data_IF_972626850125
#
_entry.id   IF_972626850125
#
_cell.length_a   1.000
_cell.length_b   1.000
_cell.length_c   1.000
_cell.angle_alpha   90.00
_cell.angle_beta   90.00
_cell.angle_gamma   90.00
#
_symmetry.space_group_name_H-M   'P 1'
#
loop_
_entity.id
_entity.type
_entity.pdbx_description
1 polymer ?
#
# COMPACT_ATOMS: atom_id res chain seq x y z
N UNK A 1 11.01 8.78 -11.46
CA UNK A 1 9.68 9.22 -10.76
C UNK A 1 8.84 8.87 -9.86
N UNK A 2 8.77 9.32 -8.72
CA UNK A 2 8.20 8.16 -7.56
C UNK A 2 6.74 8.90 -7.53
N UNK A 3 5.96 7.70 -6.97
CA UNK A 3 4.53 7.46 -7.08
C UNK A 3 3.99 7.90 -6.02
N UNK A 4 3.48 9.23 -5.30
CA UNK A 4 2.84 9.34 -4.27
C UNK A 4 1.46 8.17 -3.90
N UNK A 5 1.67 8.13 -2.94
CA UNK A 5 -0.06 7.48 -2.43
C UNK A 5 -0.03 7.72 -0.80
N UNK A 6 -0.91 8.83 -0.64
CA UNK A 6 -1.20 9.38 0.31
C UNK A 6 -2.12 8.27 1.56
N UNK A 7 -2.00 7.83 2.60
CA UNK A 7 -2.45 6.94 3.65
C UNK A 7 -3.87 7.49 3.99
N UNK A 8 -5.24 7.21 3.54
CA UNK A 8 -6.26 7.67 4.19
C UNK A 8 -6.65 7.51 5.56
N UNK A 9 -5.64 6.93 6.31
CA UNK A 9 -5.38 6.38 7.78
C UNK A 9 -5.71 7.63 8.28
N UNK A 10 -4.96 8.32 7.88
CA UNK A 10 -4.47 9.97 8.81
C UNK A 10 -5.10 10.81 8.27
N UNK A 11 -6.62 10.76 7.62
CA UNK A 11 -7.23 12.02 6.93
C UNK A 11 -8.55 11.67 8.05
N UNK A 12 -9.39 12.89 8.34
CA UNK A 12 -11.14 13.31 8.84
C UNK A 12 -11.74 12.36 7.99
N UNK A 13 -12.13 11.27 8.38
CA UNK A 13 -12.86 10.46 8.22
C UNK A 13 -14.16 10.72 7.99
N UNK A 14 -14.38 12.16 9.15
CA UNK A 14 -15.93 12.69 8.86
C UNK A 14 -16.04 13.50 7.29
N UNK A 15 -14.87 13.31 6.54
CA UNK A 15 -14.94 14.16 5.36
C UNK A 15 -14.29 13.49 4.24
N UNK A 16 -14.52 11.88 4.35
CA UNK A 16 -13.66 10.99 3.30
C UNK A 16 -13.69 11.54 2.33
N UNK A 17 -14.42 11.69 1.60
CA UNK A 17 -14.99 12.34 0.30
C UNK A 17 -13.97 13.05 -0.54
N UNK A 18 -14.18 14.34 0.91
CA UNK A 18 -13.06 15.23 0.69
C UNK A 18 -11.78 15.71 0.78
N UNK A 19 -11.56 14.88 1.55
CA UNK A 19 -9.97 14.73 1.86
C UNK A 19 -9.70 13.57 0.76
N UNK A 20 -10.04 13.22 -0.06
CA UNK A 20 -9.67 12.07 -0.85
C UNK A 20 -9.60 13.06 -2.18
N UNK A 21 -10.03 13.91 -2.19
CA UNK A 21 -10.14 14.93 -3.47
C UNK A 21 -8.88 15.91 -3.22
N UNK A 22 -8.65 16.38 -1.83
CA UNK A 22 -7.57 17.43 -1.68
C UNK A 22 -6.42 16.47 -1.82
N UNK A 23 -6.41 15.13 -1.37
CA UNK A 23 -5.12 14.61 -1.79
C UNK A 23 -5.02 14.65 -3.48
N UNK A 24 -5.58 14.35 -4.25
CA UNK A 24 -5.29 14.58 -5.82
C UNK A 24 -5.02 15.66 -6.25
N UNK A 25 -5.89 16.31 -5.87
CA UNK A 25 -6.00 17.79 -6.29
C UNK A 25 -4.58 18.68 -5.67
N UNK A 26 -4.07 18.00 -4.90
CA UNK A 26 -2.40 18.52 -4.11
C UNK A 26 -1.44 17.74 -4.74
N UNK A 27 -1.57 16.93 -6.03
CA UNK A 27 -0.90 16.26 -6.72
C UNK A 27 -0.36 14.57 -6.49
N UNK A 28 -1.28 14.06 -5.39
CA UNK A 28 -0.89 12.64 -5.23
C UNK A 28 -1.64 12.17 -6.47
N UNK A 29 -0.81 11.14 -6.74
CA UNK A 29 -0.36 9.84 -7.81
C UNK A 29 -1.35 9.13 -7.62
N UNK A 30 -2.15 8.30 -6.18
CA UNK A 30 -2.55 7.24 -6.05
C UNK A 30 -3.10 7.65 -4.55
N UNK A 31 -4.44 6.62 -4.07
CA UNK A 31 -4.67 6.87 -2.76
C UNK A 31 -4.50 5.11 -2.09
N UNK A 32 -4.06 5.13 -0.67
CA UNK A 32 -3.77 4.27 -0.06
C UNK A 32 -4.71 3.99 0.98
N UNK A 33 -5.41 2.59 1.11
CA UNK A 33 -6.53 2.42 1.87
C UNK A 33 -5.91 1.54 2.45
N UNK A 34 -5.77 1.93 4.01
CA UNK A 34 -5.26 0.59 5.25
C UNK A 34 -6.89 0.23 5.87
N UNK A 35 -6.87 -1.18 5.71
CA UNK A 35 -8.01 -1.82 5.81
C UNK A 35 -7.59 -3.02 7.01
N UNK A 36 -7.91 -2.74 7.85
CA UNK A 36 -7.83 -3.51 9.46
C UNK A 36 -9.13 -4.10 9.81
N UNK A 37 -8.89 -5.49 10.26
CA UNK A 37 -10.22 -5.93 10.94
C UNK A 37 -10.31 -5.81 12.66
N UNK A 38 -9.04 -5.99 13.14
CA UNK A 38 -9.09 -6.23 14.63
C UNK A 38 -8.30 -7.59 14.98
N UNK A 39 -8.22 -8.30 14.04
CA UNK A 39 -7.43 -9.70 14.44
C UNK A 39 -6.23 -10.38 13.74
N UNK A 40 -6.00 -9.45 12.25
CA UNK A 40 -4.32 -9.58 11.41
C UNK A 40 -3.62 -8.69 12.45
N UNK A 41 -4.37 -7.41 12.82
CA UNK A 41 -3.46 -6.13 13.44
C UNK A 41 -4.84 -5.98 14.71
N UNK A 42 -3.71 -4.95 15.93
CA UNK A 42 -4.49 -4.82 17.23
C UNK A 42 -5.40 -3.75 16.43
N UNK A 43 -6.00 -3.04 15.59
CA UNK A 43 -6.51 -2.04 15.17
C UNK A 43 -7.88 -2.25 14.31
N UNK A 44 -9.19 -1.64 14.50
CA UNK A 44 -10.13 -1.21 13.52
C UNK A 44 -10.05 -0.09 12.23
N UNK A 45 -9.87 0.13 11.13
CA UNK A 45 -10.17 0.82 10.47
C UNK A 45 -11.42 1.15 9.74
N UNK A 46 -11.14 0.60 8.68
CA UNK A 46 -12.75 0.88 7.43
C UNK A 46 -13.21 -0.32 6.47
N UNK A 47 -13.61 -0.44 5.68
CA UNK A 47 -14.30 -1.21 5.00
C UNK A 47 -14.63 -0.96 3.72
N UNK A 48 -15.27 -2.36 2.45
CA UNK A 48 -15.65 -2.38 1.34
C UNK A 48 -16.12 -0.78 0.86
N UNK A 49 -17.56 -0.34 2.32
CA UNK A 49 -18.86 0.81 1.93
C UNK A 49 -17.35 2.14 2.10
N UNK A 50 -16.42 2.09 2.84
CA UNK A 50 -15.45 3.51 2.65
C UNK A 50 -14.74 3.43 1.36
N UNK A 51 -14.21 2.31 1.02
CA UNK A 51 -13.79 2.36 -0.19
C UNK A 51 -14.49 2.72 -1.30
N UNK A 52 -16.08 2.07 -1.35
CA UNK A 52 -16.98 2.34 -2.65
C UNK A 52 -16.92 4.04 -2.34
N UNK A 53 -17.40 4.65 -1.49
CA UNK A 53 -17.56 6.42 -1.07
C UNK A 53 -16.28 6.79 -1.62
N UNK A 54 -15.24 6.56 -1.35
CA UNK A 54 -14.01 7.14 -1.99
C UNK A 54 -13.76 6.87 -3.44
N UNK A 55 -14.04 5.78 -3.92
CA UNK A 55 -14.47 5.89 -5.48
C UNK A 55 -15.13 6.63 -5.89
N UNK A 56 -16.62 6.69 -5.38
CA UNK A 56 -17.48 7.85 -6.19
C UNK A 56 -16.82 8.98 -5.96
N UNK A 57 -16.25 9.08 -4.99
CA UNK A 57 -15.75 10.81 -4.64
C UNK A 57 -15.11 11.18 -5.54
N UNK A 58 -13.60 10.43 -6.11
CA UNK A 58 -12.81 11.11 -6.93
C UNK A 58 -12.89 10.61 -7.99
N UNK A 59 -13.85 9.46 -8.39
CA UNK A 59 -14.41 9.28 -9.93
C UNK A 59 -13.38 8.05 -10.29
N UNK A 60 -13.54 7.77 -11.76
CA UNK A 60 -13.04 6.29 -12.02
C UNK A 60 -11.42 6.30 -12.34
N UNK A 61 -11.25 7.15 -13.00
CA UNK A 61 -9.62 7.48 -13.23
C UNK A 61 -8.54 7.52 -12.42
N UNK A 62 -8.81 8.13 -11.16
CA UNK A 62 -8.04 7.72 -9.81
C UNK A 62 -7.17 6.28 -9.60
N UNK A 63 -6.20 6.39 -9.03
CA UNK A 63 -5.60 5.02 -8.62
C UNK A 63 -5.98 4.44 -6.63
N UNK A 64 -6.95 3.64 -6.71
CA UNK A 64 -6.82 3.77 -5.40
C UNK A 64 -6.45 2.00 -5.13
N UNK A 65 -5.00 1.49 -3.97
CA UNK A 65 -5.07 0.83 -3.71
C UNK A 65 -5.14 0.25 -2.48
N UNK A 66 -5.78 -0.96 -2.34
CA UNK A 66 -6.51 -1.56 -0.66
C UNK A 66 -5.29 -2.39 -0.21
N UNK A 67 -4.38 -1.99 0.89
CA UNK A 67 -3.93 -2.93 1.46
C UNK A 67 -4.36 -3.51 2.87
N UNK A 68 -4.63 -5.03 2.89
CA UNK A 68 -5.78 -5.83 3.38
C UNK A 68 -4.89 -6.07 4.69
N UNK A 69 -4.76 -5.86 5.79
CA UNK A 69 -4.03 -6.27 7.15
C UNK A 69 -5.41 -6.62 8.24
N UNK A 70 -6.04 -7.94 6.74
CA UNK A 70 -7.05 -8.70 7.92
C UNK A 70 -6.91 -10.55 7.91
N UNK A 71 -7.15 -11.08 8.53
CA UNK A 71 -7.57 -12.65 8.93
C UNK A 71 -7.46 -13.12 7.51
N UNK A 72 -8.56 -12.92 6.91
CA UNK A 72 -9.29 -13.68 5.84
C UNK A 72 -9.28 -12.76 4.33
N UNK A 73 -8.17 -12.23 3.52
CA UNK A 73 -8.62 -11.21 2.17
C UNK A 73 -8.97 -11.86 1.53
N UNK A 74 -8.74 -13.73 1.72
CA UNK A 74 -9.41 -15.14 0.21
C UNK A 74 -11.05 -14.79 0.56
N UNK A 75 -11.68 -14.19 1.45
CA UNK A 75 -13.06 -14.10 1.76
C UNK A 75 -13.98 -12.88 1.30
N UNK A 76 -12.93 -11.84 1.49
CA UNK A 76 -13.33 -10.09 1.61
C UNK A 76 -12.50 -9.89 0.38
N UNK A 77 -11.89 -9.86 -0.42
CA UNK A 77 -11.18 -9.22 -1.99
C UNK A 77 -12.75 -9.24 -2.75
N UNK A 78 -13.36 -9.86 -3.14
CA UNK A 78 -14.39 -9.64 -4.30
C UNK A 78 -15.02 -8.16 -3.91
N UNK A 79 -15.83 -8.05 -2.74
CA UNK A 79 -16.33 -6.90 -1.89
C UNK A 79 -15.25 -5.42 -2.26
N UNK A 80 -14.13 -5.95 -2.29
CA UNK A 80 -12.93 -4.45 -2.54
C UNK A 80 -12.56 -4.02 -4.29
N UNK A 81 -12.85 -5.31 -5.03
CA UNK A 81 -13.33 -5.43 -6.01
C UNK A 81 -14.46 -4.49 -6.64
N UNK A 82 -15.45 -5.05 -6.12
CA UNK A 82 -17.02 -4.20 -6.30
C UNK A 82 -16.77 -2.87 -5.62
N UNK A 83 -16.28 -2.60 -5.01
CA UNK A 83 -15.72 -1.05 -4.34
C UNK A 83 -15.01 -0.14 -5.33
N UNK A 84 -14.84 -1.07 -6.44
CA UNK A 84 -13.48 0.04 -7.46
C UNK A 84 -12.26 -0.15 -7.16
N UNK A 85 -11.41 -0.43 -6.34
CA UNK A 85 -10.07 -0.62 -5.85
C UNK A 85 -9.18 -1.49 -7.45
N UNK A 86 -8.24 -0.42 -7.60
CA UNK A 86 -7.31 -0.87 -8.37
C UNK A 86 -6.19 -2.05 -8.46
N UNK A 87 -6.54 -2.17 -7.35
CA UNK A 87 -5.35 -2.92 -6.44
C UNK A 87 -5.35 -3.79 -5.25
N UNK A 88 -5.14 -4.81 -4.54
CA UNK A 88 -4.93 -5.27 -3.83
C UNK A 88 -4.03 -6.04 -3.00
N UNK A 89 -3.37 -5.33 -1.91
CA UNK A 89 -2.38 -6.21 -1.44
C UNK A 89 -2.67 -7.15 -0.04
N UNK A 90 -1.72 -8.30 0.10
CA UNK A 90 -2.53 -8.70 1.43
C UNK A 90 -1.28 -9.22 1.63
N UNK A 91 -0.86 -9.95 3.24
CA UNK A 91 0.59 -10.24 3.87
C UNK A 91 0.51 -11.71 3.43
N UNK A 92 2.05 -11.93 3.23
CA UNK A 92 2.52 -13.03 2.59
C UNK A 92 2.41 -14.16 4.24
N UNK A 93 2.28 -13.27 5.49
CA UNK A 93 2.33 -14.27 6.65
C UNK A 93 0.84 -14.63 7.11
N UNK A 94 -0.27 -14.20 6.24
CA UNK A 94 -1.78 -15.16 6.40
C UNK A 94 -1.66 -16.74 6.06
N UNK A 95 -0.76 -17.13 4.98
CA UNK A 95 -0.71 -18.63 5.11
C UNK A 95 0.62 -19.28 4.16
N UNK A 96 0.04 -20.65 3.48
CA UNK A 96 1.18 -21.36 2.80
C UNK A 96 1.12 -20.69 1.29
N UNK A 97 1.95 -21.49 0.98
CA UNK A 97 2.19 -21.88 -0.30
C UNK A 97 1.14 -21.57 -1.47
N UNK A 98 0.45 -21.83 -1.06
CA UNK A 98 -1.03 -22.73 -1.74
C UNK A 98 -2.02 -21.44 -1.44
N UNK A 99 -2.15 -20.86 -0.30
CA UNK A 99 -3.37 -19.87 0.14
C UNK A 99 -2.87 -19.03 -0.64
N UNK A 100 -1.68 -18.49 -0.37
CA UNK A 100 -0.74 -17.44 -1.19
C UNK A 100 -1.17 -17.06 -2.72
N UNK A 101 -0.55 -18.43 -3.33
CA UNK A 101 -0.79 -18.48 -4.92
C UNK A 101 -2.57 -18.44 -5.48
N UNK A 102 -3.21 -19.15 -4.28
CA UNK A 102 -4.49 -19.27 -5.02
C UNK A 102 -5.56 -18.17 -4.94
N UNK A 103 -4.86 -17.67 -3.30
CA UNK A 103 -5.47 -15.70 -3.77
C UNK A 103 -5.66 -14.64 -4.47
N UNK A 104 -3.60 -14.59 -4.86
CA UNK A 104 -3.09 -13.94 -5.68
C UNK A 104 -4.03 -14.02 -7.35
N UNK A 105 -3.67 -15.21 -7.66
CA UNK A 105 -4.54 -15.87 -8.94
C UNK A 105 -6.05 -15.21 -8.59
N UNK A 106 -6.66 -15.59 -8.12
CA UNK A 106 -7.97 -15.29 -7.96
C UNK A 106 -8.31 -14.04 -7.75
N UNK A 107 -7.92 -12.51 -7.32
CA UNK A 107 -7.69 -11.46 -7.05
C UNK A 107 -7.12 -10.80 -8.79
N UNK A 108 -6.36 -11.41 -9.40
CA UNK A 108 -6.25 -11.18 -10.90
C UNK A 108 -7.08 -11.54 -11.98
N UNK A 109 -7.84 -12.61 -11.63
CA UNK A 109 -8.83 -13.19 -12.27
C UNK A 109 -10.07 -12.45 -12.26
N UNK A 110 -10.46 -11.41 -11.15
CA UNK A 110 -11.24 -10.32 -11.09
C UNK A 110 -10.93 -9.01 -11.41
N UNK A 111 -10.10 -9.17 -12.19
CA UNK A 111 -9.26 -8.18 -13.69
C UNK A 111 -8.94 -6.77 -12.61
N UNK A 112 -8.34 -7.06 -11.33
CA UNK A 112 -7.75 -6.16 -10.60
C UNK A 112 -6.24 -6.47 -10.32
N UNK A 113 -5.72 -5.69 -10.49
CA UNK A 113 -3.89 -5.68 -10.09
C UNK A 113 -3.69 -6.35 -8.37
N UNK A 114 -2.83 -7.51 -8.04
CA UNK A 114 -2.39 -8.07 -7.04
C UNK A 114 -1.32 -7.27 -6.39
N UNK A 115 -1.00 -7.87 -5.14
CA UNK A 115 -0.04 -7.68 -4.29
C UNK A 115 0.42 -7.75 -3.22
N UNK A 116 1.46 -8.35 -2.89
CA UNK A 116 1.85 -9.02 -1.25
C UNK A 116 2.57 -7.81 -0.25
N UNK A 117 2.45 -7.83 0.55
CA UNK A 117 3.24 -6.87 1.70
C UNK A 117 3.89 -8.29 2.37
N UNK A 118 4.79 -7.69 3.32
CA UNK A 118 5.49 -8.07 4.30
C UNK A 118 6.17 -7.09 5.27
N UNK A 119 5.72 -7.75 6.09
CA UNK A 119 6.23 -7.22 8.10
C UNK A 119 7.48 -6.64 8.08
N UNK A 120 8.04 -6.08 9.16
CA UNK A 120 9.78 -5.71 9.36
C UNK A 120 10.28 -6.87 9.53
N UNK A 121 9.76 -7.69 10.06
CA UNK A 121 10.38 -8.47 10.59
C UNK A 121 10.31 -10.03 10.11
N UNK A 122 9.20 -10.33 9.02
CA UNK A 122 9.36 -11.46 7.99
C UNK A 122 10.98 -11.02 6.96
N UNK A 123 10.96 -12.38 6.81
CA UNK A 123 12.65 -12.21 5.72
C UNK A 123 12.01 -11.73 4.24
N UNK A 124 12.95 -11.32 3.54
CA UNK A 124 12.40 -11.14 2.20
C UNK A 124 12.52 -12.46 1.43
N UNK A 125 13.03 -13.55 1.40
CA UNK A 125 12.94 -14.65 1.12
C UNK A 125 11.59 -15.28 1.39
N UNK A 126 10.61 -15.19 2.18
CA UNK A 126 9.26 -15.23 2.29
C UNK A 126 8.56 -15.05 1.51
N UNK A 127 8.99 -13.81 0.22
CA UNK A 127 7.77 -13.07 -0.14
C UNK A 127 8.48 -13.59 -2.00
N UNK A 128 10.06 -13.89 -2.03
CA UNK A 128 10.93 -14.20 -2.66
C UNK A 128 9.90 -15.25 -4.31
N UNK A 129 9.33 -16.10 -3.83
CA UNK A 129 8.72 -17.03 -4.30
C UNK A 129 7.40 -16.66 -5.10
N UNK A 130 7.28 -15.72 -5.34
CA UNK A 130 5.76 -15.01 -5.71
C UNK A 130 6.36 -13.93 -6.61
N UNK A 131 7.37 -12.96 -6.23
CA UNK A 131 7.85 -12.05 -7.12
C UNK A 131 7.38 -12.10 -8.90
N UNK A 132 7.72 -13.05 -9.56
CA UNK A 132 7.07 -12.98 -10.87
C UNK A 132 5.72 -13.51 -10.87
N UNK A 133 4.54 -13.43 -9.45
CA UNK A 133 3.37 -13.31 -9.90
C UNK A 133 2.75 -12.43 -9.65
N UNK A 134 3.05 -11.58 -8.85
CA UNK A 134 2.73 -9.91 -8.37
C UNK A 134 2.51 -8.63 -9.10
N UNK A 135 1.72 -7.79 -8.92
CA UNK A 135 2.08 -6.72 -9.44
C UNK A 135 2.77 -5.50 -9.06
N UNK A 136 2.57 -5.78 -7.27
CA UNK A 136 3.34 -4.73 -6.69
C UNK A 136 3.76 -5.56 -5.62
N UNK A 137 4.91 -5.10 -4.54
CA UNK A 137 5.16 -5.54 -3.22
C UNK A 137 5.37 -4.54 -2.47
N UNK A 138 4.77 -4.86 -1.48
CA UNK A 138 4.68 -3.75 -0.39
C UNK A 138 5.52 -4.09 0.58
N UNK A 139 6.93 -3.46 0.86
CA UNK A 139 7.55 -3.45 2.15
C UNK A 139 6.96 -2.32 3.45
N UNK A 140 6.96 -3.37 4.39
CA UNK A 140 6.32 -2.35 5.81
C UNK A 140 7.80 -1.58 6.64
N UNK A 141 7.20 -0.46 6.56
CA UNK A 141 8.35 -0.12 7.27
C UNK A 141 8.08 0.75 8.95
N UNK A 142 6.90 0.16 9.47
CA UNK A 142 6.81 0.07 10.56
C UNK A 142 6.18 -1.27 10.54
N UNK A 143 5.52 -1.62 11.79
CA UNK A 143 4.81 -2.84 12.15
C UNK A 143 3.62 -2.34 12.07
N UNK A 144 2.55 -3.21 11.33
CA UNK A 144 1.44 -2.93 10.72
C UNK A 144 0.44 -2.09 12.03
N UNK A 145 -0.75 -1.47 11.89
CA UNK A 145 -1.55 -1.57 12.78
C UNK A 145 -1.89 0.05 13.30
N UNK A 146 -1.23 0.57 13.04
CA UNK A 146 -1.02 2.30 13.62
C UNK A 146 -0.39 3.05 12.99
N UNK A 147 -0.67 4.43 12.74
CA UNK A 147 -0.42 5.53 11.57
C UNK A 147 0.51 6.15 12.66
N UNK A 148 1.41 7.19 11.89
CA UNK A 148 2.48 8.07 12.77
C UNK A 148 3.51 7.14 13.45
N UNK A 149 3.69 6.44 13.23
CA UNK A 149 4.86 5.26 13.94
C UNK A 149 6.24 6.29 12.93
N UNK A 150 7.12 5.95 13.88
CA UNK A 150 8.86 5.85 13.22
C UNK A 150 9.20 5.38 12.05
N UNK A 151 9.87 5.51 11.33
CA UNK A 151 10.64 4.61 9.53
C UNK A 151 11.39 3.86 10.40
N UNK A 152 11.93 2.76 9.93
CA UNK A 152 12.57 2.00 10.53
C UNK A 152 13.48 1.41 9.91
N UNK A 153 14.57 2.16 9.06
CA UNK A 153 15.61 1.84 8.22
C UNK A 153 16.09 1.05 7.63
N UNK A 154 16.17 -0.29 8.70
CA UNK A 154 16.71 -1.57 8.39
C UNK A 154 16.45 -2.67 7.43
N UNK A 155 14.55 -1.61 7.06
CA UNK A 155 14.00 -2.76 5.92
C UNK A 155 14.45 -2.36 4.88
N UNK A 156 15.41 -0.99 4.49
CA UNK A 156 16.09 -1.01 3.22
C UNK A 156 16.38 -1.57 2.82
N UNK A 157 17.23 -3.15 3.07
CA UNK A 157 17.81 -3.70 2.66
C UNK A 157 16.75 -4.95 1.65
N UNK A 158 15.75 -5.14 2.14
CA UNK A 158 14.77 -5.47 1.35
C UNK A 158 14.28 -4.88 0.44
N UNK A 159 14.05 -3.88 0.35
CA UNK A 159 14.03 -3.17 -0.79
C UNK A 159 14.75 -3.49 -2.13
N UNK A 160 16.18 -3.21 -1.62
CA UNK A 160 17.26 -3.26 -2.71
C UNK A 160 17.40 -4.74 -3.01
N UNK A 161 16.97 -5.72 -2.58
CA UNK A 161 17.38 -7.29 -2.33
C UNK A 161 15.99 -7.49 -3.67
N UNK A 162 14.83 -6.85 -3.63
CA UNK A 162 13.86 -7.05 -4.14
C UNK A 162 14.30 -5.89 -5.55
N UNK A 163 14.74 -4.71 -5.49
CA UNK A 163 14.90 -4.01 -6.76
C UNK A 163 16.19 -4.74 -7.43
N UNK A 164 17.04 -5.64 -6.80
CA UNK A 164 17.76 -6.57 -7.74
C UNK A 164 17.18 -7.89 -8.21
N UNK A 165 16.72 -8.30 -7.54
CA UNK A 165 15.69 -9.71 -8.33
C UNK A 165 14.93 -8.50 -9.09
N UNK A 166 14.42 -8.21 -9.40
CA UNK A 166 13.49 -7.59 -10.33
C UNK A 166 14.44 -7.25 -11.45
N UNK A 167 15.71 -6.67 -11.60
CA UNK A 167 16.39 -6.40 -12.62
C UNK A 167 17.05 -7.92 -12.98
N UNK A 168 17.34 -8.64 -12.55
CA UNK A 168 18.21 -9.58 -13.05
C UNK A 168 17.15 -10.60 -13.10
N UNK A 169 15.73 -10.39 -12.89
CA UNK A 169 15.04 -11.91 -13.35
C UNK A 169 13.98 -10.77 -14.43
N UNK A 170 14.13 -9.38 -15.23
CA UNK A 170 13.33 -8.78 -16.19
C UNK A 170 11.71 -9.05 -15.73
N UNK A 171 11.52 -8.24 -14.32
CA UNK A 171 10.67 -8.48 -13.90
C UNK A 171 9.85 -7.12 -13.60
N UNK A 172 8.21 -6.78 -13.46
CA UNK A 172 7.97 -5.28 -13.88
C UNK A 172 6.86 -4.90 -12.30
N UNK A 173 6.89 -5.64 -11.49
CA UNK A 173 6.61 -5.61 -10.30
C UNK A 173 7.22 -4.27 -9.76
N UNK A 174 5.76 -3.22 -8.84
CA UNK A 174 6.41 -2.15 -8.42
C UNK A 174 6.36 -2.60 -6.78
N UNK A 175 7.93 -1.71 -6.61
CA UNK A 175 7.90 -1.68 -5.13
C UNK A 175 7.34 -0.97 -4.53
N UNK A 176 6.48 -0.77 -3.41
CA UNK A 176 5.99 0.43 -2.56
C UNK A 176 6.79 -0.44 -1.00
N UNK A 177 6.94 1.05 -0.63
CA UNK A 177 7.08 1.48 1.24
C UNK A 177 5.95 2.04 1.69
N UNK A 178 5.50 1.25 2.84
CA UNK A 178 4.32 2.20 3.79
C UNK A 178 5.03 1.85 5.41
N UNK A 179 5.13 3.42 5.79
CA UNK A 179 5.33 3.19 7.48
C UNK A 179 6.60 3.92 7.68
N UNK A 180 5.71 5.73 8.60
CA UNK A 180 6.76 6.55 8.63
C UNK A 180 7.37 7.65 7.60
N UNK A 181 6.56 7.49 6.75
CA UNK A 181 7.55 7.76 5.58
C UNK A 181 7.04 9.30 5.19
N UNK A 182 7.89 10.22 4.99
CA UNK A 182 7.84 11.71 4.81
C UNK A 182 9.03 12.65 4.04
N UNK A 183 9.11 13.73 3.83
CA UNK A 183 9.95 14.38 3.28
C UNK A 183 11.20 14.26 3.20
N UNK A 184 11.65 14.07 4.55
CA UNK A 184 12.77 13.02 5.27
C UNK A 184 13.55 12.30 4.72
N UNK A 185 12.76 11.29 4.55
CA UNK A 185 13.48 9.98 4.24
C UNK A 185 12.92 9.26 2.49
N UNK A 186 11.88 10.29 1.89
CA UNK A 186 11.50 9.86 0.64
C UNK A 186 12.68 9.17 0.05
N UNK A 187 13.77 10.51 -0.54
CA UNK A 187 14.90 10.46 -1.29
C UNK A 187 15.58 8.57 -0.90
N UNK A 188 15.78 8.57 0.01
CA UNK A 188 16.57 7.40 0.45
C UNK A 188 15.96 5.55 0.07
N UNK A 189 14.30 6.34 0.73
CA UNK A 189 13.69 5.16 -0.05
C UNK A 189 13.55 4.62 -1.78
N UNK A 190 13.93 5.88 -2.43
CA UNK A 190 13.79 5.91 -3.79
C UNK A 190 15.08 5.60 -4.65
N UNK A 191 16.22 6.08 -3.24
CA UNK A 191 17.11 5.34 -4.00
C UNK A 191 17.55 3.71 -3.55
N UNK A 192 16.70 3.11 -2.35
CA UNK A 192 16.90 1.88 -2.58
C UNK A 192 15.91 1.33 -2.96
N UNK A 193 15.07 1.63 -4.16
CA UNK A 193 14.49 0.90 -5.44
C UNK A 193 13.09 0.70 -5.46
N UNK A 194 12.41 2.07 -4.31
CA UNK A 194 11.15 1.81 -3.98
C UNK A 194 10.55 2.98 -5.24
N UNK A 195 9.31 2.51 -5.90
CA UNK A 195 8.62 3.79 -6.83
C UNK A 195 7.16 3.75 -6.27
N UNK A 196 7.01 3.35 -5.15
CA UNK A 196 5.80 3.97 -4.77
C UNK A 196 5.94 4.38 -3.03
N UNK A 197 5.63 5.40 -2.60
CA UNK A 197 5.07 5.84 -1.14
C UNK A 197 4.26 5.96 -0.32
N UNK A 198 4.04 5.36 0.24
CA UNK A 198 2.55 5.91 0.99
C UNK A 198 3.55 6.45 2.26
N UNK A 199 2.45 7.51 2.29
CA UNK A 199 2.71 9.04 3.16
C UNK A 199 1.06 9.56 3.67
N UNK A 200 1.34 9.04 5.00
CA UNK A 200 0.08 9.63 5.98
C UNK A 200 -0.04 11.14 6.44
N UNK A 201 0.69 10.51 7.73
CA UNK A 201 0.39 12.37 8.51
C UNK A 201 1.48 13.61 8.29
N UNK A 202 2.74 12.65 7.16
CA UNK A 202 3.50 13.71 6.49
C UNK A 202 2.48 14.44 5.53
N UNK A 203 1.62 14.09 4.83
CA UNK A 203 0.37 14.39 3.85
C UNK A 203 -0.86 15.22 4.62
N UNK A 204 -1.98 14.25 5.20
CA UNK A 204 -2.61 14.87 5.29
C UNK A 204 -2.63 15.89 7.20
N UNK A 205 -1.44 15.65 7.90
CA UNK A 205 -1.32 16.87 9.06
C UNK A 205 -0.21 17.94 8.49
N UNK A 206 0.01 18.07 7.11
CA UNK A 206 0.93 18.82 6.67
C UNK A 206 0.41 20.39 6.77
N UNK A 207 0.66 21.41 7.14
CA UNK A 207 0.09 22.50 6.75
C UNK A 207 0.07 23.09 5.18
N UNK A 208 0.82 22.61 4.22
CA UNK A 208 0.79 22.25 2.65
C UNK A 208 0.89 20.97 1.91
N UNK A 209 -0.17 20.34 2.28
CA UNK A 209 -0.61 19.07 1.66
C UNK A 209 0.15 18.74 0.09
N UNK A 210 -0.03 19.74 -0.63
CA UNK A 210 0.71 19.72 -1.98
C UNK A 210 2.20 19.81 -2.23
N UNK A 211 2.95 20.67 -0.94
CA UNK A 211 4.35 20.88 -0.97
C UNK A 211 4.73 19.94 -0.36
N UNK A 212 4.35 19.47 0.51
CA UNK A 212 4.66 17.76 1.20
C UNK A 212 4.90 16.78 0.04
N UNK A 213 4.17 16.76 -0.87
CA UNK A 213 3.91 15.81 -2.14
C UNK A 213 5.14 15.80 -2.57
N UNK A 214 5.11 17.19 -2.90
CA UNK A 214 6.12 17.78 -4.44
C UNK A 214 7.50 17.57 -3.80
N UNK A 215 7.94 17.65 -2.59
CA UNK A 215 9.07 17.19 -1.87
C UNK A 215 9.20 15.96 -2.16
N UNK A 216 8.44 14.70 -1.77
CA UNK A 216 8.61 13.65 -1.52
C UNK A 216 9.35 12.56 -3.24
N UNK A 217 8.59 13.71 -4.19
CA UNK A 217 9.08 13.30 -5.71
C UNK A 217 10.31 13.20 -6.74
#
# INVERSE_FOLDING_TARGET
MTIISPSLLAADFSRIGEESRRAFDSGADWLHLDIMDGHFVDNISFGPEICAAVRKAVGPDRFLDAHLMIERPDHYFDRFVRAGVNLICFHVELGDSYYIRNTLGRIREAGVKNGLALNPATPFEAVEPYLAEIDLLLVMSVVPGFGGQSFMPSVLDKVEKAAEWRTENRATFLIQMDGGIGQNNAAQCALAGADVLVAGSSTFKAPDMARAIAEMK
#
